data_IF_719842788725
#
_entry.id   IF_719842788725
#
_cell.length_a   1.000
_cell.length_b   1.000
_cell.length_c   1.000
_cell.angle_alpha   90.00
_cell.angle_beta   90.00
_cell.angle_gamma   90.00
#
_symmetry.space_group_name_H-M   'P 1'
#
loop_
_entity.id
_entity.type
_entity.pdbx_description
1 polymer ?
#
# COMPACT_ATOMS: atom_id res chain seq x y z
N UNK A 1 2.17 1.32 -5.60
CA UNK A 1 2.07 1.07 -3.97
C UNK A 1 0.99 1.82 -3.62
N UNK A 2 -0.02 1.85 -3.48
CA UNK A 2 -1.24 2.25 -2.50
C UNK A 2 -1.08 2.16 -0.99
N UNK A 3 -1.26 3.56 -0.49
CA UNK A 3 -1.05 4.27 0.85
C UNK A 3 -2.18 4.61 1.64
N UNK A 4 -3.29 4.89 0.74
CA UNK A 4 -4.79 4.80 1.80
C UNK A 4 -5.81 4.82 1.02
N UNK A 5 -7.00 4.36 1.76
CA UNK A 5 -8.15 4.60 1.38
C UNK A 5 -8.32 5.02 0.25
N UNK A 6 -8.28 6.00 -0.13
CA UNK A 6 -8.93 7.15 -1.50
C UNK A 6 -7.47 6.62 -2.63
N UNK A 7 -6.93 6.07 -2.43
CA UNK A 7 -5.62 5.54 -3.54
C UNK A 7 -6.48 4.00 -4.11
N UNK A 8 -6.97 3.39 -2.63
CA UNK A 8 -7.63 2.61 -2.94
C UNK A 8 -8.66 2.14 -3.94
N UNK A 9 -9.72 3.15 -3.44
CA UNK A 9 -10.97 3.56 -3.93
C UNK A 9 -10.50 4.14 -5.52
N UNK A 10 -9.52 4.59 -5.85
CA UNK A 10 -9.22 5.05 -7.35
C UNK A 10 -8.65 3.97 -8.00
N UNK A 11 -7.82 3.17 -7.14
CA UNK A 11 -7.72 2.12 -8.12
C UNK A 11 -8.13 0.62 -8.16
N UNK A 12 -9.51 0.69 -7.53
CA UNK A 12 -10.76 -0.57 -7.62
C UNK A 12 -11.47 0.24 -8.24
N UNK A 13 -11.95 1.43 -8.36
CA UNK A 13 -12.47 2.30 -10.07
C UNK A 13 -11.36 1.44 -11.37
N UNK A 14 -10.13 1.94 -11.61
CA UNK A 14 -9.36 2.14 -12.34
C UNK A 14 -9.06 0.54 -13.04
N UNK A 15 -8.99 -0.91 -11.93
CA UNK A 15 -9.35 -2.10 -12.45
C UNK A 15 -10.23 -2.76 -12.88
N UNK A 16 -11.38 -1.67 -12.79
CA UNK A 16 -12.78 -2.49 -13.17
C UNK A 16 -12.68 -1.68 -14.78
N UNK A 17 -12.40 -0.65 -15.03
CA UNK A 17 -12.65 0.27 -16.55
C UNK A 17 -11.21 -1.01 -16.95
N UNK A 18 -10.19 -1.54 -16.66
CA UNK A 18 -9.23 -2.31 -17.36
C UNK A 18 -10.06 -3.35 -17.79
N UNK A 19 -10.64 -4.13 -16.96
CA UNK A 19 -11.11 -5.19 -16.88
C UNK A 19 -12.61 -5.52 -18.06
N UNK A 20 -13.26 -4.14 -17.81
CA UNK A 20 -14.17 -3.72 -18.55
C UNK A 20 -13.63 -3.56 -19.92
N UNK A 21 -12.81 -3.34 -20.31
CA UNK A 21 -12.25 -2.88 -21.54
C UNK A 21 -11.28 -4.31 -22.35
N UNK A 22 -10.74 -4.69 -21.16
CA UNK A 22 -10.55 -6.07 -22.05
C UNK A 22 -11.38 -6.95 -22.42
N UNK A 23 -12.58 -7.16 -21.77
CA UNK A 23 -13.67 -7.77 -21.62
C UNK A 23 -14.42 -7.50 -22.87
N UNK A 24 -14.22 -6.55 -23.44
CA UNK A 24 -15.16 -5.31 -24.55
C UNK A 24 -14.19 -5.75 -25.85
N UNK A 25 -13.09 -5.62 -25.83
CA UNK A 25 -11.99 -6.29 -26.98
C UNK A 25 -12.24 -8.21 -26.98
N UNK A 26 -12.55 -8.45 -26.40
CA UNK A 26 -12.62 -9.73 -26.56
C UNK A 26 -13.93 -10.27 -26.88
N UNK A 27 -14.89 -9.66 -26.62
CA UNK A 27 -16.47 -9.99 -27.08
C UNK A 27 -16.58 -9.20 -28.51
N UNK A 28 -15.65 -8.49 -28.96
CA UNK A 28 -15.61 -7.92 -30.42
C UNK A 28 -15.33 -8.84 -31.60
N UNK A 29 -14.82 -9.46 -31.22
CA UNK A 29 -14.30 -10.99 -31.97
C UNK A 29 -13.42 -11.22 -33.14
N UNK A 30 -12.61 -9.96 -32.65
CA UNK A 30 -11.69 -9.17 -33.86
C UNK A 30 -10.73 -10.41 -34.58
N UNK A 31 -10.41 -10.71 -35.24
CA UNK A 31 -9.27 -11.40 -35.98
C UNK A 31 -7.92 -10.56 -36.42
N UNK A 32 -8.08 -9.66 -35.67
CA UNK A 32 -6.70 -8.83 -35.97
C UNK A 32 -5.59 -9.00 -34.59
N UNK A 33 -4.83 -9.33 -34.91
CA UNK A 33 -3.70 -9.81 -34.30
C UNK A 33 -3.32 -8.88 -33.14
N UNK A 34 -3.44 -8.08 -33.42
CA UNK A 34 -3.27 -6.35 -32.59
C UNK A 34 -4.01 -6.48 -31.32
N UNK A 35 -5.48 -6.76 -31.33
CA UNK A 35 -6.24 -7.16 -30.18
C UNK A 35 -5.55 -8.23 -29.45
N UNK A 36 -5.47 -9.01 -29.78
CA UNK A 36 -4.60 -10.01 -28.62
C UNK A 36 -3.64 -9.82 -27.96
N UNK A 37 -2.65 -8.30 -28.65
CA UNK A 37 -1.98 -7.99 -27.97
C UNK A 37 -2.53 -6.59 -26.91
N UNK A 38 -3.61 -6.33 -27.17
CA UNK A 38 -3.93 -5.19 -26.56
C UNK A 38 -4.69 -5.68 -25.33
N UNK A 39 -5.25 -7.00 -25.68
CA UNK A 39 -6.33 -7.66 -24.16
C UNK A 39 -4.98 -7.77 -23.39
N UNK A 40 -4.12 -8.46 -23.77
CA UNK A 40 -2.68 -8.85 -22.52
C UNK A 40 -2.08 -7.79 -22.04
N UNK A 41 -2.14 -6.50 -22.51
CA UNK A 41 -1.48 -5.28 -22.05
C UNK A 41 -2.32 -5.62 -20.67
N UNK A 42 -3.91 -4.83 -21.20
CA UNK A 42 -4.76 -5.20 -20.71
C UNK A 42 -4.99 -5.80 -19.27
N UNK A 43 -4.55 -6.77 -19.96
CA UNK A 43 -5.13 -7.89 -18.43
C UNK A 43 -3.71 -8.06 -17.58
N UNK A 44 -2.13 -7.42 -18.29
CA UNK A 44 -1.31 -6.84 -17.32
C UNK A 44 -1.10 -6.01 -16.91
N UNK A 45 -1.79 -5.12 -16.86
CA UNK A 45 -1.71 -3.90 -16.00
C UNK A 45 -3.12 -3.95 -14.93
N UNK A 46 -4.23 -5.13 -15.32
CA UNK A 46 -5.12 -5.12 -14.14
C UNK A 46 -4.43 -5.98 -13.34
N UNK A 47 -3.62 -6.87 -13.96
CA UNK A 47 -3.13 -8.00 -12.92
C UNK A 47 -1.95 -6.87 -11.54
N UNK A 48 -1.53 -6.01 -12.29
CA UNK A 48 -0.53 -5.18 -11.58
C UNK A 48 -1.12 -4.55 -10.59
N UNK A 49 -2.49 -3.73 -11.10
CA UNK A 49 -2.99 -2.81 -9.90
C UNK A 49 -3.43 -3.81 -8.62
N UNK A 50 -3.90 -5.11 -9.19
CA UNK A 50 -4.99 -6.11 -8.47
C UNK A 50 -3.85 -6.43 -7.33
N UNK A 51 -2.43 -6.93 -7.42
CA UNK A 51 -1.53 -7.05 -6.51
C UNK A 51 -1.14 -5.83 -5.77
N UNK A 52 -1.28 -4.73 -6.13
CA UNK A 52 -1.48 -3.71 -5.39
C UNK A 52 -2.56 -3.61 -4.28
N UNK A 53 -3.38 -3.76 -4.74
CA UNK A 53 -4.82 -3.91 -3.79
C UNK A 53 -4.58 -4.93 -2.94
N UNK A 54 -4.02 -6.32 -3.23
CA UNK A 54 -3.76 -7.48 -2.24
C UNK A 54 -2.89 -7.12 -1.31
N UNK A 55 -2.20 -6.23 -1.64
CA UNK A 55 -1.11 -5.54 -0.68
C UNK A 55 -1.41 -4.63 0.90
N UNK A 56 -2.24 -3.74 -0.20
CA UNK A 56 -2.85 -2.86 0.88
C UNK A 56 -4.13 -3.57 1.98
N UNK A 57 -4.85 -4.61 1.04
CA UNK A 57 -5.74 -5.51 2.12
C UNK A 57 -5.09 -5.94 3.12
N UNK A 58 -4.38 -6.95 3.09
CA UNK A 58 -3.42 -7.36 3.82
C UNK A 58 -2.80 -6.91 4.63
N UNK A 59 -2.24 -6.05 4.53
CA UNK A 59 -1.63 -4.32 5.64
C UNK A 59 -3.22 -4.27 6.37
N UNK A 60 -3.69 -3.83 5.73
CA UNK A 60 -5.00 -3.15 6.33
C UNK A 60 -5.87 -4.40 7.70
N UNK A 61 -5.57 -5.62 7.13
CA UNK A 61 -6.26 -6.52 7.90
C UNK A 61 -5.28 -6.91 9.43
N UNK A 62 -3.88 -6.14 9.27
CA UNK A 62 -3.43 -6.30 10.56
C UNK A 62 -2.60 -7.63 10.09
N UNK A 63 -2.20 -8.15 9.47
CA UNK A 63 -1.13 -8.92 8.98
C UNK A 63 0.12 -8.62 8.26
N UNK A 64 0.62 -7.87 9.74
CA UNK A 64 2.21 -7.05 9.46
C UNK A 64 3.19 -7.86 10.25
N UNK A 65 3.99 -8.63 9.43
CA UNK A 65 4.94 -9.11 9.87
C UNK A 65 5.45 -7.88 10.30
N UNK A 66 5.81 -7.65 12.02
CA UNK A 66 7.15 -6.59 12.61
C UNK A 66 8.42 -7.80 12.19
N UNK A 67 8.93 -8.61 12.00
CA UNK A 67 9.83 -8.82 11.60
C UNK A 67 10.79 -8.35 10.17
N UNK A 68 9.77 -8.02 9.55
CA UNK A 68 9.90 -7.51 8.12
C UNK A 68 10.93 -5.94 8.13
N UNK A 69 10.76 -5.35 9.17
CA UNK A 69 11.57 -4.64 9.51
C UNK A 69 13.21 -4.95 9.69
N UNK A 70 13.30 -5.86 8.65
CA UNK A 70 14.93 -5.91 8.91
C UNK A 70 16.06 -5.45 7.54
N UNK A 71 15.43 -4.66 6.37
CA UNK A 71 16.48 -3.93 5.57
C UNK A 71 16.33 -2.61 5.68
N UNK A 72 17.22 -1.40 5.96
CA UNK A 72 17.20 -0.35 5.87
C UNK A 72 16.61 0.44 4.68
N UNK A 73 16.97 -0.79 3.21
CA UNK A 73 16.48 -0.14 2.05
C UNK A 73 15.20 -0.04 2.08
N UNK A 74 14.82 -0.51 2.96
CA UNK A 74 12.90 -1.06 2.69
C UNK A 74 12.07 -0.25 4.00
N UNK A 75 12.79 0.31 4.75
CA UNK A 75 12.15 0.74 5.87
C UNK A 75 10.81 1.90 5.80
N UNK A 76 11.20 2.59 4.68
CA UNK A 76 10.08 3.69 3.93
C UNK A 76 8.63 2.84 3.77
N UNK A 77 9.39 1.61 3.06
CA UNK A 77 7.83 1.07 2.76
C UNK A 77 7.12 -0.18 3.64
N UNK A 78 7.84 -0.56 4.48
CA UNK A 78 7.24 -0.84 6.04
C UNK A 78 7.13 -0.25 7.05
N UNK A 79 7.35 0.87 7.00
CA UNK A 79 6.28 2.25 8.12
C UNK A 79 5.22 2.56 7.52
N UNK A 80 5.05 2.42 6.30
CA UNK A 80 3.82 2.70 5.53
C UNK A 80 2.59 1.63 5.75
N UNK A 81 3.48 0.40 5.96
CA UNK A 81 2.65 -0.78 5.64
C UNK A 81 2.12 -1.30 7.30
N UNK A 82 3.71 -0.65 8.18
CA UNK A 82 2.75 -0.62 9.43
C UNK A 82 2.11 0.14 10.07
N UNK A 83 1.74 1.19 9.42
CA UNK A 83 0.90 2.50 9.94
C UNK A 83 -0.72 2.09 9.06
N UNK A 84 -0.64 1.25 8.35
CA UNK A 84 -1.75 0.72 7.36
C UNK A 84 -2.43 0.10 8.22
N UNK A 85 -1.40 -1.21 9.00
CA UNK A 85 -2.06 -2.38 9.82
C UNK A 85 -2.20 -1.95 11.48
N UNK A 86 -1.85 -0.92 11.71
CA UNK A 86 -2.37 -0.16 12.79
C UNK A 86 -3.83 0.67 12.70
N UNK A 87 -3.89 0.87 11.14
CA UNK A 87 -5.47 1.05 11.01
C UNK A 87 -5.50 2.87 11.05
N UNK A 88 -3.95 3.15 11.08
CA UNK A 88 -4.48 4.81 11.05
C UNK A 88 -4.05 5.07 10.33
N UNK A 89 -5.06 6.61 9.53
CA UNK A 89 -4.92 7.43 8.50
C UNK A 89 -3.56 8.16 8.71
N UNK A 90 -3.25 8.84 7.53
CA UNK A 90 -2.21 9.70 7.51
C UNK A 90 -2.23 10.88 8.34
N UNK A 91 -3.56 11.61 8.31
CA UNK A 91 -4.36 12.39 9.22
C UNK A 91 -3.91 11.96 10.72
N UNK A 92 -4.56 10.59 11.06
CA UNK A 92 -4.27 10.71 12.97
C UNK A 92 -3.06 10.04 13.02
N UNK A 93 -2.04 9.83 11.95
CA UNK A 93 -0.80 9.95 12.31
C UNK A 93 -0.32 11.14 12.51
N UNK A 94 -0.54 12.00 11.94
CA UNK A 94 0.08 13.52 11.44
C UNK A 94 -0.75 14.55 13.69
N UNK A 95 -1.86 14.00 13.11
CA UNK A 95 -2.26 14.58 14.65
C UNK A 95 -1.65 14.03 15.84
N UNK A 96 -1.18 12.49 16.25
CA UNK A 96 -0.59 11.60 16.96
C UNK A 96 0.91 12.55 16.99
N UNK A 97 1.65 13.00 15.57
CA UNK A 97 2.92 13.56 16.13
C UNK A 97 2.97 14.74 16.15
N UNK A 98 1.47 15.46 16.16
CA UNK A 98 1.36 16.90 16.33
C UNK A 98 2.37 17.93 15.10
N UNK A 99 2.06 17.06 14.21
CA UNK A 99 2.32 17.58 12.27
C UNK A 99 1.04 17.94 11.97
N UNK A 100 1.34 18.73 10.52
CA UNK A 100 0.37 18.81 9.66
C UNK A 100 0.49 17.73 9.08
N UNK A 101 -0.81 17.34 8.47
CA UNK A 101 -0.94 16.25 7.41
C UNK A 101 -0.55 16.31 6.36
N UNK A 102 0.19 17.28 5.74
CA UNK A 102 0.73 17.48 4.35
C UNK A 102 2.30 16.96 4.48
N UNK A 103 2.51 17.30 5.81
CA UNK A 103 3.97 16.60 6.15
C UNK A 103 4.26 14.98 6.06
N UNK A 104 3.40 14.48 6.75
CA UNK A 104 3.13 13.15 6.48
C UNK A 104 3.09 12.15 4.77
N UNK A 105 2.18 12.99 4.19
CA UNK A 105 2.10 13.12 2.61
C UNK A 105 3.09 12.84 2.19
N UNK A 106 4.39 13.82 2.51
CA UNK A 106 4.83 14.38 1.43
C UNK A 106 6.02 13.32 1.64
N UNK A 107 6.35 12.50 2.84
CA UNK A 107 7.30 11.64 4.00
C UNK A 107 6.96 10.22 3.15
N UNK A 108 5.41 10.00 2.83
CA UNK A 108 4.91 8.69 2.80
C UNK A 108 5.50 8.77 1.10
N UNK A 109 5.17 10.27 0.09
CA UNK A 109 5.36 10.07 -1.33
C UNK A 109 6.97 9.70 -1.30
N UNK A 110 7.78 10.47 -0.66
CA UNK A 110 8.92 9.71 -1.13
C UNK A 110 9.69 8.50 -0.14
N UNK A 111 8.79 7.87 0.49
CA UNK A 111 9.29 6.65 1.33
C UNK A 111 10.00 6.71 2.08
N UNK A 112 9.75 8.27 2.82
CA UNK A 112 10.83 8.41 3.73
C UNK A 112 12.34 8.91 3.51
N UNK A 113 12.24 8.67 2.43
CA UNK A 113 14.16 8.67 1.56
C UNK A 113 15.08 9.79 2.14
N UNK A 114 13.91 10.73 2.02
CA UNK A 114 14.71 12.63 2.67
C UNK A 114 14.78 12.86 4.20
N UNK A 115 14.05 11.81 4.83
CA UNK A 115 14.11 11.90 6.50
C UNK A 115 14.69 11.69 7.52
N UNK A 116 14.99 12.26 8.49
CA UNK A 116 16.56 12.01 9.24
C UNK A 116 15.78 10.78 10.25
N UNK A 117 17.07 10.43 10.78
CA UNK A 117 16.73 8.82 11.72
C UNK A 117 15.35 9.33 12.65
N UNK A 118 16.39 10.24 13.85
CA UNK A 118 14.91 10.95 14.45
C UNK A 118 13.44 10.56 14.42
N UNK A 119 13.59 11.31 13.25
CA UNK A 119 11.86 11.60 12.33
C UNK A 119 11.77 10.36 12.34
N UNK A 120 12.24 8.96 11.80
CA UNK A 120 11.43 7.86 11.38
C UNK A 120 11.57 7.26 12.93
N UNK A 121 11.91 7.14 13.78
CA UNK A 121 12.19 6.42 15.14
C UNK A 121 10.79 7.02 15.69
N UNK A 122 10.87 8.51 15.59
CA UNK A 122 9.44 8.99 16.50
C UNK A 122 8.34 8.43 15.66
N UNK A 123 8.32 8.17 14.13
CA UNK A 123 7.02 8.11 13.29
C UNK A 123 6.75 6.88 14.17
N UNK A 124 8.13 5.36 13.96
CA UNK A 124 7.86 4.22 14.32
C UNK A 124 7.07 4.39 15.73
N UNK A 125 7.56 4.56 16.77
CA UNK A 125 7.03 4.67 17.76
C UNK A 125 5.71 4.92 18.41
N UNK A 126 5.00 5.89 17.50
CA UNK A 126 3.77 6.50 17.44
C UNK A 126 2.74 5.09 16.71
N UNK A 127 3.32 4.64 15.54
CA UNK A 127 2.81 3.82 14.98
C UNK A 127 2.46 2.56 15.61
N UNK A 128 3.13 1.83 16.44
CA UNK A 128 3.85 0.83 17.42
C UNK A 128 2.63 1.28 18.84
N UNK A 129 2.83 2.43 19.36
CA UNK A 129 1.78 2.69 20.15
C UNK A 129 0.54 2.47 20.14
N UNK A 130 0.23 2.71 18.96
CA UNK A 130 -0.95 2.78 18.35
C UNK A 130 -1.50 1.20 17.97
N UNK A 131 -1.08 0.24 18.11
CA UNK A 131 -1.40 -1.22 17.94
C UNK A 131 -1.84 -1.80 19.02
N UNK A 132 -2.96 -1.55 19.30
CA UNK A 132 -3.62 -2.62 20.52
C UNK A 132 -3.06 -3.93 21.16
N UNK A 133 -2.59 -4.35 22.05
CA UNK A 133 -2.15 -5.55 22.40
C UNK A 133 -3.10 -7.07 21.87
N UNK A 134 -4.03 -6.38 21.48
CA UNK A 134 -5.22 -7.72 20.97
C UNK A 134 -5.07 -8.01 19.51
N UNK A 135 -4.61 -7.06 18.60
CA UNK A 135 -4.30 -7.45 17.56
C UNK A 135 -2.97 -8.59 17.70
N UNK A 136 -3.23 -9.46 17.29
CA UNK A 136 -2.31 -10.91 17.70
C UNK A 136 -0.90 -10.73 16.29
N UNK A 137 0.02 -9.70 16.13
CA UNK A 137 0.90 -9.72 15.44
C UNK A 137 1.15 -10.82 15.64
N UNK A 138 1.36 -11.61 14.58
CA UNK A 138 2.60 -12.64 14.53
C UNK A 138 3.64 -12.22 14.53
N UNK A 139 4.20 -12.05 16.06
CA UNK A 139 5.44 -12.05 16.43
C UNK A 139 5.84 -13.15 16.63
N UNK A 140 6.52 -13.85 15.48
CA UNK A 140 7.43 -14.89 15.04
C UNK A 140 8.80 -14.56 15.92
N UNK A 141 9.30 -15.41 16.95
CA UNK A 141 10.48 -15.21 17.68
C UNK A 141 11.49 -15.85 16.34
N UNK A 142 12.54 -15.00 16.22
CA UNK A 142 13.54 -15.49 15.76
C UNK A 142 14.54 -16.03 16.02
N UNK A 143 14.56 -17.47 15.83
CA UNK A 143 16.01 -18.32 15.92
C UNK A 143 17.21 -17.78 15.26
#
# INVERSE_FOLDING_TARGET
MIKNERQLAAAKKQLAVLTKAANALRKAGSSDPMNAVRISSLEADAEKLNMQIQTYNKASEGVFDAACLTSVEHVGEELINARIASGLTQEQLARKASLEAQQIQRWESTLYQTTNLKTLKRIRDIIMSSIGHEKNAVFCECD
#
